data_IF_466023162521
#
_entry.id   IF_466023162521
#
_cell.length_a   1.000
_cell.length_b   1.000
_cell.length_c   1.000
_cell.angle_alpha   90.00
_cell.angle_beta   90.00
_cell.angle_gamma   90.00
#
_symmetry.space_group_name_H-M   'P 1'
#
loop_
_entity.id
_entity.type
_entity.pdbx_description
1 polymer ?
#
# COMPACT_ATOMS: atom_id res chain seq x y z
N UNK A 1 46.43 -8.34 4.35
CA UNK A 1 45.00 -8.43 4.65
C UNK A 1 44.31 -6.41 4.71
N UNK A 2 43.72 -6.44 3.90
CA UNK A 2 43.09 -4.94 3.81
C UNK A 2 41.39 -5.13 4.30
N UNK A 3 40.98 -4.46 5.55
CA UNK A 3 40.11 -4.64 5.84
C UNK A 3 38.96 -3.78 5.08
N UNK A 4 38.03 -4.33 4.26
CA UNK A 4 37.33 -3.80 3.20
C UNK A 4 36.01 -3.04 3.90
N UNK A 5 36.35 -3.14 4.83
CA UNK A 5 35.45 -1.61 5.71
C UNK A 5 34.63 -0.99 4.36
N UNK A 6 32.85 -1.59 3.84
CA UNK A 6 32.80 -0.72 3.26
C UNK A 6 32.23 0.77 3.56
N UNK A 7 32.21 1.38 4.21
CA UNK A 7 32.47 2.79 4.34
C UNK A 7 31.25 3.32 3.84
N UNK A 8 30.08 2.92 4.59
CA UNK A 8 28.42 3.77 4.72
C UNK A 8 28.56 5.12 4.64
N UNK A 9 28.75 6.00 3.89
CA UNK A 9 28.69 7.59 4.02
C UNK A 9 27.91 7.90 5.42
N UNK A 10 26.75 7.41 5.42
CA UNK A 10 26.07 8.10 6.98
C UNK A 10 25.59 7.01 8.26
N UNK A 11 25.74 7.58 9.18
CA UNK A 11 26.35 7.21 10.27
C UNK A 11 24.97 5.87 10.78
N UNK A 12 25.44 4.94 11.06
CA UNK A 12 24.53 4.25 11.48
C UNK A 12 23.16 4.27 12.01
N UNK A 13 24.18 4.91 12.86
CA UNK A 13 22.94 5.57 14.66
C UNK A 13 21.71 6.50 13.37
N UNK A 14 22.19 7.39 12.95
CA UNK A 14 21.14 8.34 12.33
C UNK A 14 20.46 7.80 11.40
N UNK A 15 20.86 6.70 10.33
CA UNK A 15 20.28 5.60 9.55
C UNK A 15 18.88 5.34 10.29
N UNK A 16 19.09 4.34 11.26
CA UNK A 16 18.48 4.02 12.28
C UNK A 16 17.25 5.10 12.32
N UNK A 17 17.68 6.22 13.13
CA UNK A 17 16.81 7.14 13.29
C UNK A 17 16.00 7.28 12.73
N UNK A 18 16.26 7.89 11.80
CA UNK A 18 15.53 8.33 10.27
C UNK A 18 14.01 6.93 10.39
N UNK A 19 14.87 5.82 10.17
CA UNK A 19 13.90 4.74 9.14
C UNK A 19 12.88 4.49 10.57
N UNK A 20 13.15 4.23 11.57
CA UNK A 20 12.41 3.98 12.73
C UNK A 20 11.34 4.74 12.90
N UNK A 21 11.37 6.57 12.74
CA UNK A 21 10.85 7.68 12.84
C UNK A 21 9.75 7.38 11.89
N UNK A 22 10.53 6.84 10.13
CA UNK A 22 9.56 6.51 8.70
C UNK A 22 8.77 5.32 9.22
N UNK A 23 8.68 4.32 9.78
CA UNK A 23 7.77 2.93 10.27
C UNK A 23 6.91 3.83 11.02
N UNK A 24 7.15 4.49 11.78
CA UNK A 24 6.66 5.29 12.95
C UNK A 24 5.23 5.91 12.61
N UNK A 25 6.48 6.68 11.90
CA UNK A 25 4.73 7.75 10.86
C UNK A 25 3.75 6.57 9.53
N UNK A 26 4.53 6.25 9.42
CA UNK A 26 3.94 5.13 8.11
C UNK A 26 2.64 4.37 8.68
N UNK A 27 3.02 4.01 10.35
CA UNK A 27 1.98 3.07 10.98
C UNK A 27 0.86 4.05 11.65
N UNK A 28 1.25 5.17 12.01
CA UNK A 28 -0.03 6.32 12.69
C UNK A 28 -1.00 6.81 11.40
N UNK A 29 -0.11 6.65 10.45
CA UNK A 29 -1.54 7.08 9.23
C UNK A 29 -1.89 5.73 8.53
N UNK A 30 -1.55 4.71 8.56
CA UNK A 30 -2.39 3.30 8.64
C UNK A 30 -3.23 3.28 9.27
N UNK A 31 -3.39 3.67 10.75
CA UNK A 31 -3.81 3.92 11.87
C UNK A 31 -5.52 4.78 11.26
N UNK A 32 -4.97 5.94 11.54
CA UNK A 32 -5.62 7.35 10.78
C UNK A 32 -6.65 6.47 9.85
N UNK A 33 -6.07 6.44 8.68
CA UNK A 33 -6.58 5.33 6.97
C UNK A 33 -7.62 4.88 7.91
N UNK A 34 -7.31 3.72 8.33
CA UNK A 34 -8.23 2.62 9.20
C UNK A 34 -9.50 3.15 9.86
N UNK A 35 -8.90 3.56 10.81
CA UNK A 35 -10.61 4.30 11.86
C UNK A 35 -11.45 5.36 10.53
N UNK A 36 -10.46 6.03 9.89
CA UNK A 36 -11.64 6.53 9.22
C UNK A 36 -12.83 5.86 7.66
N UNK A 37 -12.21 5.12 7.35
CA UNK A 37 -12.48 3.96 6.78
C UNK A 37 -14.03 3.14 7.17
N UNK A 38 -13.25 2.63 8.20
CA UNK A 38 -14.37 2.28 9.15
C UNK A 38 -15.32 2.55 9.91
N UNK A 39 -15.15 3.61 10.16
CA UNK A 39 -16.64 4.88 10.38
C UNK A 39 -17.38 5.66 9.49
N UNK A 40 -16.79 5.74 8.72
CA UNK A 40 -17.66 5.75 7.41
C UNK A 40 -18.34 5.13 6.49
N UNK A 41 -17.32 3.87 6.69
CA UNK A 41 -18.00 2.92 5.69
C UNK A 41 -18.65 1.35 6.50
N UNK A 42 -17.96 1.16 7.91
CA UNK A 42 -17.78 -0.24 8.03
C UNK A 42 -17.07 -1.48 7.69
N UNK A 43 -15.99 -0.81 6.50
CA UNK A 43 -15.45 -1.62 5.81
C UNK A 43 -13.75 -1.53 6.28
N UNK A 44 -13.08 -2.42 6.50
CA UNK A 44 -11.54 -2.60 6.17
C UNK A 44 -10.96 -1.68 5.55
N UNK A 45 -9.76 -1.52 5.91
CA UNK A 45 -8.84 -0.84 4.73
C UNK A 45 -8.49 -1.90 3.34
N UNK A 46 -8.23 -3.12 3.72
CA UNK A 46 -7.80 -3.88 3.05
C UNK A 46 -9.47 -4.19 1.64
N UNK A 47 -10.71 -3.74 2.30
CA UNK A 47 -11.86 -4.35 1.49
C UNK A 47 -12.12 -2.69 0.41
N UNK A 48 -11.82 -1.66 1.29
CA UNK A 48 -12.22 -0.24 0.77
C UNK A 48 -11.09 0.18 -0.02
N UNK A 49 -9.83 -0.53 -0.25
CA UNK A 49 -8.82 -0.54 -1.18
C UNK A 49 -9.52 -1.50 -2.40
N UNK A 50 -9.66 -2.88 -2.36
CA UNK A 50 -10.32 -3.39 -3.39
C UNK A 50 -11.44 -2.70 -4.22
N UNK A 51 -12.37 -2.16 -3.45
CA UNK A 51 -13.23 -1.13 -4.02
C UNK A 51 -12.57 -0.08 -5.43
N UNK A 52 -11.44 0.41 -4.21
CA UNK A 52 -10.85 1.91 -4.74
C UNK A 52 -10.28 1.45 -5.96
N UNK A 53 -9.24 0.11 -6.40
CA UNK A 53 -9.09 -1.18 -7.69
C UNK A 53 -9.83 -0.99 -8.74
N UNK A 54 -10.86 -1.22 -7.95
CA UNK A 54 -12.22 -1.88 -9.05
C UNK A 54 -13.25 -0.68 -9.73
N UNK A 55 -12.90 0.71 -9.08
CA UNK A 55 -12.87 2.12 -9.36
C UNK A 55 -12.51 2.80 -10.55
N UNK A 56 -11.01 2.40 -10.83
CA UNK A 56 -10.08 2.66 -12.04
C UNK A 56 -10.74 2.20 -13.07
N UNK A 57 -11.44 1.34 -13.46
CA UNK A 57 -12.22 0.83 -14.96
C UNK A 57 -11.11 -0.02 -15.50
N UNK A 58 -10.07 -0.55 -15.00
CA UNK A 58 -9.42 -1.77 -15.11
C UNK A 58 -9.66 -2.80 -14.29
N UNK A 59 -10.06 -3.18 -15.25
CA UNK A 59 -10.16 -5.04 -14.42
C UNK A 59 -9.03 -6.03 -14.17
N UNK A 60 -8.25 -5.66 -12.81
CA UNK A 60 -6.97 -6.29 -12.85
C UNK A 60 -7.63 -7.62 -12.31
N UNK A 61 -6.29 -8.93 -12.82
CA UNK A 61 -6.86 -10.47 -12.21
C UNK A 61 -7.01 -10.34 -10.30
N UNK A 62 -7.22 -11.53 -10.11
CA UNK A 62 -7.26 -11.77 -8.71
C UNK A 62 -5.87 -11.89 -8.38
N UNK A 63 -4.84 -12.43 -9.13
CA UNK A 63 -3.36 -12.29 -8.89
C UNK A 63 -2.71 -11.03 -8.85
N UNK A 64 -2.95 -10.44 -9.82
CA UNK A 64 -2.53 -8.58 -9.77
C UNK A 64 -3.39 -8.23 -8.87
N UNK A 65 -4.37 -7.99 -8.13
CA UNK A 65 -5.13 -7.57 -7.25
C UNK A 65 -4.12 -7.76 -5.75
N UNK A 66 -3.75 -9.52 -5.76
CA UNK A 66 -3.50 -9.65 -4.66
C UNK A 66 -1.34 -8.98 -4.63
N UNK A 67 -1.03 -9.21 -5.79
CA UNK A 67 0.28 -8.89 -6.07
C UNK A 67 0.42 -6.95 -5.32
N UNK A 68 -0.52 -6.10 -5.58
CA UNK A 68 -0.85 -4.70 -5.76
C UNK A 68 -1.40 -5.02 -4.24
N UNK A 69 -1.75 -5.37 -3.39
CA UNK A 69 -1.98 -4.69 -1.98
C UNK A 69 -1.06 -6.12 -1.02
N UNK A 70 -0.11 -6.71 -1.65
CA UNK A 70 0.66 -7.66 -0.51
C UNK A 70 0.08 -8.46 -0.16
N UNK A 71 -0.90 -9.04 -0.07
CA UNK A 71 -1.88 -10.34 0.41
C UNK A 71 -1.73 -11.44 -0.54
N UNK A 72 -2.30 -12.40 0.05
CA UNK A 72 -2.89 -13.87 -0.82
C UNK A 72 -3.97 -13.23 -2.29
N UNK A 73 -4.20 -14.64 -2.74
CA UNK A 73 -4.67 -14.56 -4.11
C UNK A 73 -5.98 -15.17 -3.54
N UNK A 74 -6.10 -15.82 -2.50
CA UNK A 74 -7.23 -16.57 -1.30
C UNK A 74 -7.81 -15.22 -0.85
N UNK A 75 -6.89 -14.61 0.11
CA UNK A 75 -7.49 -13.58 0.45
C UNK A 75 -8.30 -12.55 -0.05
N UNK A 76 -7.67 -12.05 -1.52
CA UNK A 76 -8.50 -11.49 -2.55
C UNK A 76 -9.71 -12.08 -2.49
N UNK A 77 -10.36 -13.30 -3.01
CA UNK A 77 -11.26 -14.05 -3.01
C UNK A 77 -12.12 -13.90 -1.89
N UNK A 78 -11.65 -14.03 -0.45
CA UNK A 78 -12.65 -14.18 0.23
C UNK A 78 -13.21 -12.27 0.32
N UNK A 79 -12.27 -12.10 0.62
CA UNK A 79 -12.76 -10.37 0.50
C UNK A 79 -13.65 -9.79 -0.76
N UNK A 80 -13.50 -10.44 -1.99
CA UNK A 80 -14.18 -10.07 -2.75
C UNK A 80 -16.18 -10.49 -2.33
N UNK A 81 -15.67 -12.00 -2.17
CA UNK A 81 -16.98 -12.76 -1.73
C UNK A 81 -17.79 -11.85 -0.69
N UNK A 82 -16.92 -11.29 0.39
CA UNK A 82 -17.36 -10.56 1.48
C UNK A 82 -17.92 -9.00 0.59
N UNK A 83 -17.21 -8.40 -0.13
CA UNK A 83 -18.06 -7.53 -0.72
C UNK A 83 -18.82 -7.47 -1.72
N UNK A 84 -19.26 -8.33 -2.11
CA UNK A 84 -20.35 -9.38 -2.79
C UNK A 84 -21.65 -9.57 -2.06
N UNK A 85 -21.63 -9.64 -0.98
CA UNK A 85 -22.60 -10.33 0.01
C UNK A 85 -22.56 -9.32 0.69
N UNK A 86 -21.65 -8.07 1.13
CA UNK A 86 -22.55 -7.14 1.77
C UNK A 86 -22.97 -6.02 0.70
N UNK A 87 -22.76 -6.14 -0.93
CA UNK A 87 -24.05 -5.33 -1.75
C UNK A 87 -22.99 -4.46 -2.33
N UNK A 88 -21.49 -4.20 -1.89
CA UNK A 88 -20.89 -3.06 -2.61
C UNK A 88 -20.21 -3.44 -3.76
N UNK A 89 -19.89 -4.81 -4.53
CA UNK A 89 -20.31 -5.23 -5.72
C UNK A 89 -20.79 -6.32 -6.79
N UNK A 90 -21.25 -6.28 -7.76
CA UNK A 90 -21.81 -6.89 -8.47
C UNK A 90 -20.78 -7.77 -9.17
N UNK A 91 -21.20 -9.58 -9.44
CA UNK A 91 -19.89 -9.91 -10.25
C UNK A 91 -21.14 -11.01 -11.32
N UNK A 92 -21.25 -10.55 -12.39
CA UNK A 92 -21.67 -11.25 -13.78
C UNK A 92 -21.20 -12.17 -14.17
N UNK A 93 -21.11 -13.65 -14.10
CA UNK A 93 -20.77 -14.46 -15.00
C UNK A 93 -21.20 -14.41 -16.48
N UNK A 94 -19.98 -13.74 -16.76
CA UNK A 94 -19.59 -13.69 -18.76
C UNK A 94 -20.24 -14.77 -19.44
N UNK A 95 -21.44 -14.15 -19.95
CA UNK A 95 -22.11 -15.20 -20.56
C UNK A 95 -21.02 -15.76 -22.19
N UNK A 96 -19.96 -15.36 -22.75
CA UNK A 96 -19.19 -15.85 -23.74
C UNK A 96 -17.69 -15.89 -23.73
N UNK A 97 -17.49 -15.80 -22.44
CA UNK A 97 -15.99 -16.46 -21.92
C UNK A 97 -15.94 -17.12 -20.21
N UNK A 98 -16.31 -18.03 -19.83
CA UNK A 98 -16.26 -18.44 -18.82
C UNK A 98 -15.07 -18.46 -18.06
N UNK A 99 -14.27 -17.62 -18.24
CA UNK A 99 -12.70 -16.90 -17.62
C UNK A 99 -12.71 -15.74 -16.97
N UNK A 100 -13.87 -14.99 -17.31
CA UNK A 100 -14.27 -13.60 -16.81
C UNK A 100 -15.12 -13.12 -15.89
N UNK A 101 -15.12 -13.56 -14.92
CA UNK A 101 -16.26 -12.71 -13.68
C UNK A 101 -16.04 -11.36 -13.76
N UNK A 102 -16.87 -10.77 -14.36
CA UNK A 102 -16.88 -9.23 -14.31
C UNK A 102 -17.14 -8.70 -13.36
N UNK A 103 -16.64 -8.03 -12.35
CA UNK A 103 -17.20 -7.76 -11.12
C UNK A 103 -17.14 -5.55 -11.33
N UNK A 104 -18.13 -4.87 -11.03
CA UNK A 104 -18.69 -4.07 -11.23
C UNK A 104 -19.19 -3.58 -9.55
N UNK A 105 -18.61 -2.16 -8.86
CA UNK A 105 -19.25 -1.54 -8.49
C UNK A 105 -20.65 -1.09 -8.45
N UNK A 106 -21.40 -1.03 -7.16
CA UNK A 106 -22.33 -0.75 -7.15
C UNK A 106 -22.97 0.54 -6.49
N UNK A 107 -24.26 1.41 -6.57
CA UNK A 107 -24.12 2.74 -6.33
C UNK A 107 -23.72 2.75 -4.58
N UNK A 108 -23.65 1.37 -3.40
CA UNK A 108 -23.29 1.58 -2.62
C UNK A 108 -22.08 0.92 -2.63
N UNK A 109 -21.19 0.97 -3.32
CA UNK A 109 -19.84 0.88 -3.27
C UNK A 109 -19.05 2.25 -3.91
N UNK A 110 -19.76 2.78 -5.07
CA UNK A 110 -19.55 4.18 -5.08
C UNK A 110 -19.69 5.34 -3.86
N UNK A 111 -20.96 4.89 -3.32
CA UNK A 111 -21.02 5.80 -2.01
C UNK A 111 -20.22 5.68 -1.27
N UNK A 112 -19.74 4.34 -0.71
CA UNK A 112 -18.09 4.45 -0.08
C UNK A 112 -16.95 4.68 -0.35
N UNK A 113 -16.76 4.64 -1.87
CA UNK A 113 -15.80 5.37 -1.67
C UNK A 113 -15.83 7.17 -2.18
N UNK A 114 -16.98 7.84 -2.66
CA UNK A 114 -16.65 8.83 -2.21
C UNK A 114 -16.78 9.22 -1.34
N UNK A 115 -17.48 8.80 0.15
CA UNK A 115 -17.14 9.32 1.28
C UNK A 115 -16.35 9.34 1.65
N UNK A 116 -14.89 8.69 1.69
CA UNK A 116 -13.82 8.83 1.90
C UNK A 116 -12.91 9.06 1.59
N UNK A 117 -12.70 9.63 -0.25
CA UNK A 117 -11.98 10.37 -1.00
C UNK A 117 -11.54 12.06 -0.27
N UNK A 118 -12.80 12.70 -0.04
CA UNK A 118 -12.14 13.81 0.70
C UNK A 118 -11.83 13.61 2.34
N UNK A 119 -11.85 12.72 2.84
CA UNK A 119 -11.34 12.39 4.44
C UNK A 119 -10.08 12.05 4.00
N UNK A 120 -9.73 11.57 2.85
CA UNK A 120 -8.45 10.89 2.34
C UNK A 120 -7.40 12.32 2.51
N UNK A 121 -7.96 13.15 1.65
CA UNK A 121 -7.20 14.66 1.48
C UNK A 121 -6.85 15.32 2.44
N UNK A 122 -8.08 15.26 3.33
CA UNK A 122 -8.24 15.59 4.59
C UNK A 122 -6.50 15.34 5.76
N UNK A 123 -6.95 13.91 5.86
CA UNK A 123 -5.25 13.40 6.33
C UNK A 123 -4.62 13.64 5.94
N UNK A 124 -4.42 13.05 4.72
CA UNK A 124 -2.71 14.07 4.10
C UNK A 124 -2.39 15.37 4.14
N UNK A 125 -3.36 16.59 4.13
CA UNK A 125 -2.63 17.83 4.62
C UNK A 125 -2.99 17.96 5.91
N UNK A 126 -3.66 16.98 6.94
CA UNK A 126 -2.96 17.33 8.16
C UNK A 126 -2.00 16.63 8.58
N UNK A 127 -1.76 15.80 7.93
CA UNK A 127 0.05 14.92 8.17
C UNK A 127 0.83 15.95 7.71
N UNK A 128 0.92 17.20 7.20
CA UNK A 128 2.27 18.26 6.19
C UNK A 128 1.50 19.53 7.02
N UNK A 129 0.87 19.63 7.78
CA UNK A 129 0.41 20.85 8.45
C UNK A 129 1.68 21.46 9.23
N UNK A 130 1.99 22.72 9.12
CA UNK A 130 3.36 23.49 9.21
C UNK A 130 4.20 23.18 8.38
N UNK A 131 4.37 22.27 6.92
CA UNK A 131 5.45 22.32 6.87
C UNK A 131 5.29 23.50 5.51
N UNK A 132 5.90 24.00 4.63
CA UNK A 132 6.35 24.93 3.99
C UNK A 132 6.26 24.26 2.65
N UNK A 133 6.72 24.56 1.11
CA UNK A 133 6.36 24.23 -0.13
C UNK A 133 7.88 23.56 -0.29
N UNK A 134 9.01 24.15 0.25
CA UNK A 134 10.39 23.62 0.01
C UNK A 134 10.58 22.56 0.99
N UNK A 135 10.35 22.37 1.71
CA UNK A 135 10.55 21.36 2.78
C UNK A 135 9.28 19.79 2.35
N UNK A 136 8.35 20.16 1.74
CA UNK A 136 7.63 19.40 1.26
C UNK A 136 8.40 18.86 -0.44
N UNK A 137 9.04 19.84 -0.84
CA UNK A 137 9.90 19.01 -1.95
C UNK A 137 10.66 18.16 -1.74
N UNK A 138 11.52 18.55 -0.74
CA UNK A 138 12.82 17.95 0.17
C UNK A 138 12.59 16.67 0.26
N UNK A 139 11.13 17.02 1.20
CA UNK A 139 10.45 15.51 1.65
C UNK A 139 10.29 14.19 0.68
N UNK A 140 9.76 14.93 -0.36
CA UNK A 140 9.31 13.95 -1.75
C UNK A 140 10.69 13.43 -2.25
N UNK A 141 11.53 14.24 -2.21
CA UNK A 141 12.50 13.49 -3.43
C UNK A 141 13.86 12.72 -2.29
N UNK A 142 13.66 13.33 -1.23
CA UNK A 142 14.02 11.97 0.35
C UNK A 142 13.11 10.38 0.28
N UNK A 143 11.97 10.47 0.14
CA UNK A 143 11.07 9.67 -0.17
C UNK A 143 11.78 8.63 -1.26
N UNK A 144 11.51 9.51 -2.42
CA UNK A 144 11.72 8.69 -3.83
C UNK A 144 12.89 7.99 -4.02
N UNK A 145 14.13 8.60 -3.13
CA UNK A 145 15.66 8.13 -2.61
C UNK A 145 15.64 7.44 -2.17
N UNK A 146 14.62 7.14 -0.89
CA UNK A 146 14.20 5.64 -0.10
C UNK A 146 13.80 4.86 -0.96
N UNK A 147 12.93 4.81 -1.77
CA UNK A 147 12.14 3.69 -2.72
C UNK A 147 13.02 3.62 -3.65
N UNK A 148 13.64 4.05 -4.65
CA UNK A 148 14.61 3.68 -5.34
C UNK A 148 15.76 2.36 -4.19
N UNK A 149 16.46 2.92 -3.13
CA UNK A 149 17.45 2.32 -2.64
C UNK A 149 16.31 0.80 -2.25
N UNK A 150 15.58 0.65 -2.27
CA UNK A 150 14.68 -0.55 -1.66
C UNK A 150 14.54 -1.52 -2.80
N UNK A 151 14.18 -0.70 -4.09
CA UNK A 151 14.29 -1.54 -5.23
C UNK A 151 15.10 -2.15 -5.45
N UNK A 152 16.66 -1.12 -5.52
CA UNK A 152 17.78 -1.60 -5.41
C UNK A 152 18.02 -3.14 -4.61
N UNK A 153 17.50 -3.30 -3.34
CA UNK A 153 17.89 -3.75 -2.25
C UNK A 153 17.08 -5.05 -2.44
N UNK A 154 15.83 -4.75 -3.11
CA UNK A 154 15.24 -5.97 -3.85
C UNK A 154 15.94 -6.97 -4.63
N UNK A 155 16.28 -5.95 -5.76
CA UNK A 155 17.36 -6.55 -6.96
C UNK A 155 18.54 -6.96 -6.63
N UNK A 156 19.05 -7.06 -5.60
CA UNK A 156 20.77 -7.47 -4.67
C UNK A 156 20.61 -7.43 -3.77
N UNK A 157 20.00 -8.59 -2.96
CA UNK A 157 20.09 -8.27 -1.81
C UNK A 157 21.48 -8.49 -0.83
N UNK A 158 21.50 -7.72 0.01
CA UNK A 158 22.67 -7.78 1.08
C UNK A 158 23.43 -9.23 1.35
N UNK A 159 24.55 -9.12 1.58
CA UNK A 159 24.98 -10.52 1.86
C UNK A 159 24.87 -10.44 3.36
N UNK A 160 24.35 -11.65 3.60
CA UNK A 160 24.07 -11.47 5.55
C UNK A 160 25.64 -12.03 6.34
N UNK A 161 25.70 -11.42 6.65
CA UNK A 161 27.10 -11.71 7.86
C UNK A 161 27.10 -12.80 8.60
N UNK A 162 27.59 -13.60 8.03
CA UNK A 162 27.72 -14.97 9.13
C UNK A 162 27.47 -16.40 8.21
N UNK A 163 27.17 -16.37 7.04
CA UNK A 163 26.95 -17.25 5.99
C UNK A 163 28.20 -17.62 5.52
N UNK A 164 28.82 -18.07 6.26
CA UNK A 164 31.05 -18.41 5.43
C UNK A 164 30.06 -19.64 4.78
N UNK A 165 30.13 -19.68 3.33
CA UNK A 165 29.96 -20.94 2.28
C UNK A 165 31.57 -22.49 3.08
N UNK A 166 30.63 -22.52 4.38
CA UNK A 166 31.70 -24.12 4.34
C UNK A 166 30.88 -25.56 3.57
N UNK A 167 31.47 -25.79 2.33
CA UNK A 167 31.59 -27.13 1.89
C UNK A 167 33.01 -27.37 1.97
#
# INVERSE_FOLDING_TARGET
MQDNQKHFPVEQDKARAVIKQFVRADRLHRQAVESTITAQTGLHRSQHMLLMRLSCGCMPSQKQLAKDLGVSPAAIAVALKKLETDGYITRDADTDDCRCNRTSLTEKGCSAISKTCDLFACIDTAMVQGFNDDELDALLRALERIEQNLHTLQAQPLPIPGKDDTQ
#
